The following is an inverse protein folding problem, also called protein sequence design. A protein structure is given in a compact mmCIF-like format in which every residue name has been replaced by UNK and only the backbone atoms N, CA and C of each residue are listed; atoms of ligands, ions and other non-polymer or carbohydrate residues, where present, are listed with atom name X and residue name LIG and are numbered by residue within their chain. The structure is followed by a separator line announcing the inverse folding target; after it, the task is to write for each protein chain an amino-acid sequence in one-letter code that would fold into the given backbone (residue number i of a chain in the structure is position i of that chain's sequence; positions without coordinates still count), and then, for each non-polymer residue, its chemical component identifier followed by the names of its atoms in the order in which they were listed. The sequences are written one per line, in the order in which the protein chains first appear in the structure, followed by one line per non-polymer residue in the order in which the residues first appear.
data_IF_614854766087
#
_entry.id   IF_614854766087
#
_cell.length_a   1.000
_cell.length_b   1.000
_cell.length_c   1.000
_cell.angle_alpha   90.00
_cell.angle_beta   90.00
_cell.angle_gamma   90.00
#
_symmetry.space_group_name_H-M   'P 1'
#
loop_
_entity.id
_entity.type
_entity.pdbx_description
1 polymer ?
#
# COMPACT_ATOMS: atom_id res chain seq x y z
N UNK A 1 19.13 0.74 8.59
CA UNK A 1 18.75 2.05 7.49
C UNK A 1 17.68 2.48 7.56
N UNK A 2 18.08 3.20 7.03
CA UNK A 2 16.72 4.53 6.85
C UNK A 2 15.55 4.63 6.10
N UNK A 3 14.49 4.98 6.65
CA UNK A 3 13.26 4.69 5.42
C UNK A 3 12.98 5.91 4.68
N UNK A 4 12.78 5.92 3.68
CA UNK A 4 12.02 7.27 3.18
C UNK A 4 10.87 7.50 2.71
N UNK A 5 10.01 7.77 3.50
CA UNK A 5 8.82 8.26 3.21
C UNK A 5 8.14 9.40 2.27
N UNK A 6 7.55 9.05 0.99
CA UNK A 6 7.34 9.69 -0.11
C UNK A 6 6.66 10.90 0.45
N UNK A 7 6.83 11.93 0.41
CA UNK A 7 6.03 13.18 0.39
C UNK A 7 5.73 13.96 -1.01
N UNK A 8 4.82 13.61 -1.83
CA UNK A 8 4.33 14.09 -3.21
C UNK A 8 2.72 15.24 -2.53
N UNK A 9 2.79 15.46 -1.75
CA UNK A 9 2.09 16.40 -0.87
C UNK A 9 0.31 15.87 -0.49
N UNK A 10 0.33 14.02 -0.28
CA UNK A 10 -0.38 13.52 0.00
C UNK A 10 -0.21 12.66 0.84
N UNK A 11 -1.36 12.00 2.02
CA UNK A 11 -0.57 11.28 2.90
C UNK A 11 -0.39 12.10 4.31
N UNK A 12 -1.00 10.68 5.32
CA UNK A 12 -1.28 11.52 6.84
C UNK A 12 0.54 10.68 7.52
N UNK A 13 1.53 11.56 6.76
CA UNK A 13 2.91 11.61 6.87
C UNK A 13 3.65 11.85 8.03
N UNK A 14 2.86 12.04 9.14
CA UNK A 14 3.01 12.47 10.53
C UNK A 14 2.88 11.60 11.13
N UNK A 15 1.91 10.42 11.10
CA UNK A 15 1.59 9.40 11.66
C UNK A 15 2.48 8.13 10.99
N UNK A 16 2.59 8.11 9.66
CA UNK A 16 3.41 7.15 9.65
C UNK A 16 4.60 7.38 9.86
N UNK A 17 4.96 8.19 9.79
CA UNK A 17 6.82 8.58 10.21
C UNK A 17 6.47 8.10 11.44
N UNK A 18 5.41 8.87 12.84
CA UNK A 18 5.76 8.25 14.23
C UNK A 18 5.52 6.75 14.41
N UNK A 19 4.67 6.34 13.80
CA UNK A 19 4.64 4.75 13.77
C UNK A 19 5.76 3.77 13.48
N UNK A 20 6.40 4.22 12.57
CA UNK A 20 7.54 3.54 11.85
C UNK A 20 8.82 3.94 13.22
N UNK A 21 9.30 5.04 13.48
CA UNK A 21 9.64 5.31 14.38
C UNK A 21 9.43 4.68 16.18
N UNK A 22 8.55 4.07 16.50
CA UNK A 22 7.92 3.71 17.46
C UNK A 22 8.34 2.08 17.07
N UNK A 23 8.11 1.76 16.14
CA UNK A 23 8.58 0.21 15.59
C UNK A 23 10.12 0.24 15.53
N UNK A 24 10.67 1.42 16.12
CA UNK A 24 12.42 0.95 15.85
C UNK A 24 13.20 1.34 14.75
N UNK A 25 12.64 2.04 13.50
CA UNK A 25 12.88 2.43 12.60
C UNK A 25 13.42 4.07 12.34
N UNK A 26 14.23 4.03 11.70
CA UNK A 26 14.95 5.86 11.16
C UNK A 26 14.12 6.19 10.29
N UNK A 27 13.92 6.96 10.04
CA UNK A 27 12.55 7.55 8.85
C UNK A 27 13.01 8.98 8.30
N UNK A 28 12.54 9.61 7.07
CA UNK A 28 13.01 10.64 6.95
C UNK A 28 11.75 11.36 5.58
N UNK A 29 11.33 12.31 5.52
CA UNK A 29 10.25 12.60 4.53
C UNK A 29 10.87 13.11 3.34
N UNK A 30 10.50 12.58 2.26
CA UNK A 30 11.76 13.09 1.04
C UNK A 30 10.80 13.42 -0.64
N UNK A 31 11.19 15.13 -0.70
CA UNK A 31 10.13 15.32 -1.51
C UNK A 31 10.40 15.01 -2.92
N UNK A 32 11.95 14.82 -3.01
CA UNK A 32 12.74 14.91 -4.33
C UNK A 32 13.29 13.07 -4.63
N UNK A 33 12.42 12.16 -5.99
CA UNK A 33 13.18 11.06 -6.02
C UNK A 33 14.60 11.30 -6.12
N UNK A 34 15.42 12.16 -6.43
CA UNK A 34 16.69 11.82 -6.91
C UNK A 34 17.10 11.63 -4.79
N UNK A 35 16.63 11.91 -4.04
CA UNK A 35 17.06 11.49 -2.69
C UNK A 35 16.90 9.96 -2.30
N UNK A 36 16.04 9.48 -3.36
CA UNK A 36 15.72 7.81 -3.02
C UNK A 36 17.13 7.00 -2.29
N UNK A 37 17.94 7.42 -3.27
CA UNK A 37 19.10 6.99 -2.83
C UNK A 37 20.25 6.60 -1.62
N UNK A 38 19.83 7.40 -0.88
CA UNK A 38 19.89 7.72 0.32
C UNK A 38 19.32 6.90 1.65
N UNK A 39 18.08 6.05 1.28
CA UNK A 39 17.38 5.20 1.99
C UNK A 39 17.53 3.52 1.29
N UNK A 40 17.55 3.21 2.57
CA UNK A 40 17.56 1.29 2.34
C UNK A 40 16.33 0.84 1.79
N UNK A 41 15.22 1.71 2.17
CA UNK A 41 13.62 1.03 1.51
C UNK A 41 12.67 2.60 1.15
N UNK A 42 11.56 2.37 0.62
CA UNK A 42 10.70 3.29 0.67
C UNK A 42 9.28 3.10 0.94
N UNK A 43 8.48 4.10 1.48
CA UNK A 43 7.25 3.98 1.73
C UNK A 43 6.63 4.77 1.32
N UNK A 44 5.70 4.80 0.25
CA UNK A 44 4.42 5.21 -0.98
C UNK A 44 3.04 5.42 0.03
N UNK A 45 2.90 6.78 0.87
CA UNK A 45 1.97 6.32 1.54
C UNK A 45 0.44 7.31 0.35
N UNK A 46 -0.49 7.31 0.83
CA UNK A 46 -2.00 7.54 -0.26
C UNK A 46 -3.15 7.84 0.70
N UNK A 47 -4.01 8.85 0.95
CA UNK A 47 -5.28 9.17 1.06
C UNK A 47 -5.99 9.64 0.18
N UNK A 48 -6.95 9.63 0.04
CA UNK A 48 -8.07 10.40 -0.69
C UNK A 48 -8.67 9.94 -2.41
N UNK A 49 -7.92 11.00 -2.95
CA UNK A 49 -9.05 10.05 -4.69
C UNK A 49 -7.28 9.70 -5.30
N UNK A 50 -7.67 8.72 -6.15
CA UNK A 50 -6.98 7.51 -6.77
C UNK A 50 -6.24 8.92 -7.74
N UNK A 51 -6.90 9.16 -9.04
CA UNK A 51 -6.79 10.01 -9.66
C UNK A 51 -5.43 11.52 -9.31
N UNK A 52 -6.10 12.10 -8.35
CA UNK A 52 -5.42 13.50 -7.65
C UNK A 52 -3.81 12.50 -7.21
N UNK A 53 -4.04 11.55 -6.50
CA UNK A 53 -2.75 11.19 -6.02
C UNK A 53 -1.76 10.86 -7.09
N UNK A 54 -1.86 10.34 -8.26
CA UNK A 54 -1.01 9.86 -9.66
C UNK A 54 -0.77 11.25 -10.01
N UNK A 55 -1.60 11.77 -9.83
CA UNK A 55 -1.18 13.41 -11.03
C UNK A 55 -0.25 14.14 -10.21
N UNK A 56 -0.71 14.29 -8.45
CA UNK A 56 1.03 14.50 -7.56
C UNK A 56 1.91 13.89 -7.51
N UNK A 57 2.03 12.64 -8.03
CA UNK A 57 3.01 11.73 -8.16
C UNK A 57 3.83 12.34 -9.40
N UNK A 58 2.66 12.60 -10.48
CA UNK A 58 3.53 12.84 -11.92
C UNK A 58 4.05 13.85 -11.52
N UNK A 59 3.86 15.18 -11.00
CA UNK A 59 4.05 16.17 -11.41
C UNK A 59 5.09 16.69 -10.60
N UNK A 60 5.44 15.26 -9.75
CA UNK A 60 6.40 15.32 -8.45
C UNK A 60 7.49 14.47 -8.93
N UNK A 61 7.21 14.15 -9.99
CA UNK A 61 8.66 13.40 -11.31
C UNK A 61 8.73 11.68 -10.40
N UNK A 62 7.84 11.42 -9.15
CA UNK A 62 8.36 10.09 -8.63
C UNK A 62 7.43 9.22 -9.62
N UNK A 63 6.65 8.87 -10.52
CA UNK A 63 6.04 8.31 -11.68
C UNK A 63 7.32 8.05 -12.66
N UNK A 64 7.88 9.04 -13.02
CA UNK A 64 9.32 8.79 -13.62
C UNK A 64 10.10 7.83 -13.03
N UNK A 65 10.50 8.45 -11.81
CA UNK A 65 11.50 7.58 -10.71
C UNK A 65 11.14 5.88 -10.90
N UNK A 66 9.46 5.37 -10.82
CA UNK A 66 9.65 4.64 -10.48
C UNK A 66 9.09 3.70 -11.90
N UNK A 67 9.25 4.67 -13.16
CA UNK A 67 9.36 3.63 -14.54
C UNK A 67 10.84 3.27 -14.71
N UNK A 68 11.80 4.11 -14.14
CA UNK A 68 12.83 4.17 -15.26
C UNK A 68 14.12 3.96 -13.89
N UNK A 69 14.04 4.24 -13.11
CA UNK A 69 15.06 4.20 -11.81
C UNK A 69 14.96 3.25 -11.14
N UNK A 70 13.61 2.97 -10.37
CA UNK A 70 13.23 2.17 -9.25
C UNK A 70 13.43 0.60 -9.34
N UNK A 71 14.19 0.07 -8.64
CA UNK A 71 14.51 -1.48 -8.56
C UNK A 71 13.88 -2.20 -7.32
N UNK A 72 13.16 -2.84 -6.85
CA UNK A 72 12.94 -3.53 -5.92
C UNK A 72 13.84 -4.58 -5.54
N UNK A 73 14.61 -4.71 -5.58
CA UNK A 73 15.98 -5.60 -5.24
C UNK A 73 16.62 -4.55 -4.41
N UNK A 74 16.55 -3.12 -5.07
CA UNK A 74 17.41 -2.21 -4.16
C UNK A 74 16.90 -1.28 -3.05
N UNK A 75 15.39 -1.16 -3.21
CA UNK A 75 14.24 -0.67 -2.60
C UNK A 75 13.14 -1.39 -2.24
N UNK A 76 12.95 -2.33 -1.22
CA UNK A 76 12.08 -2.39 -0.22
C UNK A 76 10.38 -1.58 -0.55
N UNK A 77 9.87 -1.81 -1.11
CA UNK A 77 8.45 -0.40 -1.40
C UNK A 77 7.62 -0.93 -0.13
N UNK A 78 6.70 -0.50 0.21
CA UNK A 78 5.46 0.12 1.11
C UNK A 78 4.46 0.58 0.21
N UNK A 79 3.55 0.27 -0.29
CA UNK A 79 2.39 1.18 -0.61
C UNK A 79 0.81 0.66 0.67
N UNK A 80 0.87 2.18 0.63
CA UNK A 80 -0.13 2.07 1.76
C UNK A 80 -1.36 3.08 1.43
N UNK A 81 -2.66 2.00 1.96
CA UNK A 81 -4.12 2.40 1.23
C UNK A 81 -4.06 3.02 -0.22
N UNK A 82 -4.48 4.33 -0.29
CA UNK A 82 -4.43 4.60 -2.19
C UNK A 82 -2.73 4.26 -2.75
N UNK A 83 -1.76 4.25 -1.95
CA UNK A 83 -0.53 4.05 -2.12
C UNK A 83 -0.21 2.39 -2.64
N UNK A 84 -1.37 1.64 -2.27
CA UNK A 84 -1.25 0.31 -2.76
C UNK A 84 -1.55 0.26 -3.76
N UNK A 85 -3.11 1.04 -3.92
CA UNK A 85 -3.80 1.09 -5.00
C UNK A 85 -2.48 1.73 -6.39
N UNK A 86 -2.19 2.75 -5.83
CA UNK A 86 -0.85 2.93 -7.02
C UNK A 86 -0.27 2.69 -7.76
N UNK A 87 0.31 1.05 -7.25
CA UNK A 87 0.80 0.12 -7.75
C UNK A 87 0.37 -0.35 -8.64
N UNK A 88 -0.59 -0.68 -9.34
CA UNK A 88 -1.38 -1.33 -9.90
C UNK A 88 -1.15 -0.19 -11.49
N UNK A 89 -1.30 -1.37 -12.03
CA UNK A 89 -1.28 -0.77 -14.03
C UNK A 89 -2.66 0.40 -13.78
N UNK A 90 -3.71 0.09 -13.36
CA UNK A 90 -4.64 1.85 -13.84
C UNK A 90 -5.66 1.45 -12.52
N UNK A 91 -6.16 2.62 -12.56
CA UNK A 91 -7.24 2.99 -11.05
C UNK A 91 -9.04 3.35 -11.97
N UNK A 92 -9.71 3.09 -11.55
CA UNK A 92 -10.76 3.89 -11.58
C UNK A 92 -11.68 5.08 -11.07
N UNK A 93 -10.80 5.22 -10.12
CA UNK A 93 -11.48 6.08 -8.57
C UNK A 93 -10.83 7.49 -9.63
N UNK A 94 -12.32 8.55 -10.04
CA UNK A 94 -12.05 10.00 -10.32
C UNK A 94 -11.75 9.73 -11.83
N UNK A 95 -11.49 8.84 -12.39
CA UNK A 95 -11.50 8.44 -13.55
C UNK A 95 -12.59 8.32 -14.64
N UNK A 96 -13.30 7.80 -16.04
CA UNK A 96 -14.46 7.78 -16.88
C UNK A 96 -13.88 6.27 -17.17
N UNK A 97 -14.69 5.38 -17.10
CA UNK A 97 -15.04 3.81 -17.41
C UNK A 97 -13.71 3.37 -19.03
N UNK A 98 -13.74 4.54 -19.94
CA UNK A 98 -13.05 4.68 -20.91
C UNK A 98 -11.89 4.98 -20.96
N UNK A 99 -11.46 6.13 -19.85
CA UNK A 99 -9.96 6.77 -19.72
C UNK A 99 -9.76 6.37 -18.25
N UNK A 100 -9.28 4.82 -17.99
CA UNK A 100 -8.93 4.93 -16.59
C UNK A 100 -7.24 5.30 -16.05
N UNK A 101 -7.23 6.19 -15.01
CA UNK A 101 -6.10 7.01 -14.68
C UNK A 101 -5.03 5.65 -14.81
N UNK A 102 -3.64 5.57 -15.40
CA UNK A 102 -2.79 5.02 -14.94
C UNK A 102 -2.26 4.70 -13.79
N UNK A 103 -1.11 3.84 -13.49
CA UNK A 103 -0.60 3.54 -11.71
C UNK A 103 0.69 3.24 -12.14
N UNK A 104 0.97 2.86 -11.20
CA UNK A 104 2.72 2.74 -11.73
C UNK A 104 3.37 1.34 -12.60
N UNK A 105 2.42 0.25 -12.51
CA UNK A 105 2.08 -1.08 -12.94
C UNK A 105 3.39 -1.89 -11.94
N UNK A 106 3.78 -1.58 -11.17
CA UNK A 106 4.84 -2.59 -9.73
C UNK A 106 3.69 -3.57 -9.88
N UNK A 107 2.60 -3.87 -9.50
CA UNK A 107 2.01 -5.36 -9.26
C UNK A 107 0.90 -5.24 -10.29
N UNK A 108 0.45 -6.07 -11.35
CA UNK A 108 -0.35 -6.37 -12.13
C UNK A 108 -2.11 -6.59 -11.58
N UNK A 109 -2.66 -5.44 -11.88
CA UNK A 109 -4.30 -5.54 -11.52
C UNK A 109 -4.67 -4.15 -11.89
N UNK A 110 -6.14 -3.89 -11.49
CA UNK A 110 -6.88 -2.61 -11.35
C UNK A 110 -6.98 -2.28 -10.10
N UNK A 111 -7.53 -1.01 -10.07
CA UNK A 111 -8.07 -0.48 -8.92
C UNK A 111 -9.99 0.31 -9.29
N UNK A 112 -10.89 -1.14 -8.69
CA UNK A 112 -12.70 -0.76 -8.46
C UNK A 112 -13.07 -0.33 -7.42
N UNK A 113 -14.13 0.41 -7.85
CA UNK A 113 -15.39 0.20 -6.29
C UNK A 113 -15.68 -1.08 -5.94
N UNK A 114 -16.01 -0.99 -4.92
CA UNK A 114 -16.23 -2.19 -4.25
C UNK A 114 -17.90 -2.57 -4.58
N UNK A 115 -18.45 -2.05 -5.62
CA UNK A 115 -19.72 -2.10 -5.27
C UNK A 115 -19.81 -2.92 -6.72
N UNK A 116 -18.94 -2.67 -7.74
CA UNK A 116 -18.64 -3.45 -9.15
C UNK A 116 -17.59 -4.64 -8.50
N UNK A 117 -16.98 -4.71 -7.38
CA UNK A 117 -17.03 -5.94 -7.45
C UNK A 117 -17.96 -7.18 -6.69
N UNK A 118 -18.93 -6.58 -6.47
CA UNK A 118 -19.85 -7.23 -6.11
C UNK A 118 -20.24 -7.03 -4.31
N UNK A 119 -19.61 -6.04 -3.36
CA UNK A 119 -19.98 -5.89 -2.16
C UNK A 119 -21.18 -4.91 -1.97
N UNK A 120 -21.99 -5.83 -1.18
CA UNK A 120 -23.41 -4.98 -1.25
C UNK A 120 -23.55 -4.16 0.30
N UNK A 121 -22.55 -3.91 0.51
CA UNK A 121 -22.28 -3.55 2.57
C UNK A 121 -22.40 -2.29 1.93
N UNK A 122 -22.73 -1.01 2.75
CA UNK A 122 -22.54 0.11 2.95
C UNK A 122 -21.15 0.91 2.91
N UNK A 123 -20.49 1.38 1.84
CA UNK A 123 -18.97 1.82 1.82
C UNK A 123 -19.54 3.62 1.81
N UNK A 124 -18.32 3.73 2.47
CA UNK A 124 -16.48 3.40 2.55
C UNK A 124 -16.60 2.16 3.75
N UNK A 125 -15.93 1.16 3.20
CA UNK A 125 -15.83 0.59 4.66
C UNK A 125 -14.42 1.24 5.63
N UNK A 126 -15.41 1.25 7.06
CA UNK A 126 -14.55 2.22 8.17
C UNK A 126 -14.57 1.10 8.94
N UNK A 127 -13.30 0.89 9.54
CA UNK A 127 -13.29 0.25 10.78
C UNK A 127 -11.54 -1.15 11.27
N UNK A 128 -12.19 -1.80 12.12
CA UNK A 128 -11.34 -2.54 12.64
C UNK A 128 -11.87 -3.78 11.92
N UNK A 129 -11.35 -4.37 11.28
CA UNK A 129 -11.70 -5.84 10.61
C UNK A 129 -10.42 -6.75 11.01
N UNK A 130 -10.52 -7.92 11.28
CA UNK A 130 -9.41 -9.28 10.89
C UNK A 130 -9.27 -9.53 9.52
N UNK A 131 -7.93 -9.55 9.51
CA UNK A 131 -7.31 -10.29 8.37
C UNK A 131 -7.62 -11.40 7.92
N UNK A 132 -7.13 -12.10 6.77
CA UNK A 132 -7.02 -13.59 6.87
C UNK A 132 -5.61 -13.61 5.53
N UNK A 133 -4.49 -13.62 5.97
CA UNK A 133 -3.15 -14.07 5.45
C UNK A 133 -3.18 -15.28 4.48
N UNK A 134 -2.85 -15.04 3.38
CA UNK A 134 -2.54 -16.04 2.17
C UNK A 134 -1.60 -17.20 2.84
N UNK A 135 -2.05 -18.01 2.94
CA UNK A 135 -1.00 -19.46 3.03
C UNK A 135 -0.63 -20.25 1.82
N UNK A 136 -0.38 -19.26 0.67
CA UNK A 136 0.15 -19.85 -0.66
C UNK A 136 1.84 -20.47 -1.13
N UNK A 137 1.85 -21.02 0.10
CA UNK A 137 3.09 -21.52 0.62
C UNK A 137 3.86 -20.98 1.95
N UNK A 138 4.74 -19.92 1.56
CA UNK A 138 5.47 -19.06 2.92
C UNK A 138 4.73 -18.13 3.37
N UNK A 139 4.22 -17.58 4.23
CA UNK A 139 3.91 -16.01 5.03
C UNK A 139 4.75 -15.36 4.23
N UNK A 140 4.36 -13.85 3.84
CA UNK A 140 4.75 -13.13 3.61
C UNK A 140 5.62 -12.39 4.59
N UNK A 141 7.34 -11.79 3.98
CA UNK A 141 7.82 -11.15 4.96
C UNK A 141 7.08 -10.12 6.48
N UNK A 142 6.15 -9.40 5.57
CA UNK A 142 5.98 -8.06 6.43
C UNK A 142 4.67 -8.85 7.68
N UNK A 143 4.21 -10.03 7.35
CA UNK A 143 3.14 -10.42 8.41
C UNK A 143 4.00 -11.48 9.41
N UNK A 144 4.75 -11.76 9.50
CA UNK A 144 5.60 -12.84 10.04
C UNK A 144 5.46 -11.97 11.36
N UNK A 145 5.25 -13.80 12.26
CA UNK A 145 4.79 -13.22 13.52
C UNK A 145 3.10 -12.25 13.92
N UNK A 146 2.36 -11.91 12.65
CA UNK A 146 0.95 -11.74 12.35
C UNK A 146 0.40 -12.49 12.16
N UNK A 147 -0.74 -13.24 13.33
CA UNK A 147 -1.86 -14.06 12.79
C UNK A 147 -2.87 -13.51 12.25
N UNK A 148 -3.45 -14.89 11.63
CA UNK A 148 -4.94 -15.08 11.47
C UNK A 148 -5.90 -14.24 12.21
N UNK A 149 -7.07 -13.66 11.49
CA UNK A 149 -8.11 -12.85 13.06
C UNK A 149 -7.30 -11.42 13.57
N UNK A 150 -6.52 -11.29 12.95
CA UNK A 150 -5.33 -10.04 13.56
C UNK A 150 -6.72 -8.64 12.82
N UNK A 151 -6.74 -7.69 14.11
CA UNK A 151 -7.62 -6.69 13.53
C UNK A 151 -6.82 -5.60 12.82
N UNK A 152 -7.21 -4.76 11.85
CA UNK A 152 -6.46 -3.82 10.82
C UNK A 152 -7.49 -2.67 10.96
N UNK A 153 -6.70 -1.36 10.93
CA UNK A 153 -7.93 -0.16 10.31
C UNK A 153 -8.23 -0.04 8.95
N UNK A 154 -9.35 0.29 8.33
CA UNK A 154 -9.75 0.16 6.90
C UNK A 154 -10.20 1.74 6.95
N UNK A 155 -10.58 2.36 6.07
CA UNK A 155 -11.35 3.33 5.11
C UNK A 155 -10.96 3.16 4.14
N UNK A 156 -12.10 2.30 2.84
CA UNK A 156 -11.80 2.75 1.58
C UNK A 156 -13.07 2.34 0.71
N UNK A 157 -13.14 2.49 -0.42
CA UNK A 157 -14.61 2.49 -1.24
C UNK A 157 -14.41 1.49 -2.18
N UNK A 158 -12.60 2.14 -2.51
CA UNK A 158 -12.10 1.21 -3.66
C UNK A 158 -11.31 0.06 -3.18
N UNK A 159 -10.98 -0.85 -3.95
CA UNK A 159 -10.05 -2.22 -3.92
C UNK A 159 -9.65 -2.59 -4.73
N UNK A 160 -7.85 -3.40 -4.71
CA UNK A 160 -7.46 -4.05 -5.96
C UNK A 160 -8.13 -5.23 -6.53
N UNK A 161 -8.03 -5.78 -7.63
CA UNK A 161 -7.92 -6.41 -8.03
C UNK A 161 -7.00 -7.26 -9.01
N UNK A 162 -5.88 -7.97 -7.84
CA UNK A 162 -4.77 -8.58 -9.05
C UNK A 162 -4.97 -9.66 -10.45
N UNK A 163 -3.85 -9.79 -10.91
CA UNK A 163 -4.34 -10.59 -12.07
C UNK A 163 -3.94 -12.27 -11.88
N UNK A 164 -3.20 -11.99 -10.38
CA UNK A 164 -2.45 -13.43 -9.86
C UNK A 164 -3.03 -13.48 -8.68
N UNK A 165 -3.37 -14.58 -8.22
CA UNK A 165 -3.86 -14.91 -6.57
C UNK A 165 -2.55 -14.80 -5.74
N UNK A 166 -1.62 -15.51 -6.55
CA UNK A 166 -0.37 -15.53 -5.79
C UNK A 166 0.51 -14.50 -5.55
N UNK A 167 0.01 -13.13 -5.65
CA UNK A 167 0.00 -11.67 -5.16
C UNK A 167 -0.50 -10.95 -4.23
N UNK A 168 -1.64 -11.90 -4.04
CA UNK A 168 -2.35 -11.45 -2.59
C UNK A 168 -1.77 -12.13 -1.06
N UNK A 169 -1.41 -11.57 -0.11
CA UNK A 169 -0.95 -11.75 0.98
C UNK A 169 -1.60 -11.47 1.93
N UNK A 170 -3.06 -10.69 1.80
CA UNK A 170 -4.18 -10.97 2.86
C UNK A 170 -5.16 -10.05 2.19
N UNK A 171 -6.49 -10.97 2.68
CA UNK A 171 -8.08 -10.94 2.69
C UNK A 171 -8.54 -10.54 3.53
N UNK A 172 -9.93 -9.78 3.35
CA UNK A 172 -10.71 -9.34 4.63
C UNK A 172 -12.31 -9.90 3.82
N UNK A 173 -12.72 -10.06 5.27
CA UNK A 173 -14.04 -10.36 5.05
C UNK A 173 -14.61 -9.09 4.89
N UNK A 174 -15.82 -8.47 4.21
CA UNK A 174 -16.38 -7.37 4.00
C UNK A 174 -17.96 -7.73 2.90
N UNK A 175 -18.40 -8.70 3.16
CA UNK A 175 -19.39 -9.45 2.53
C UNK A 175 -18.90 -9.91 1.17
N UNK A 176 -17.97 -9.77 0.96
CA UNK A 176 -17.09 -10.23 -0.08
C UNK A 176 -15.49 -10.20 0.49
N UNK A 177 -14.91 -11.30 -0.44
CA UNK A 177 -13.59 -10.84 0.22
C UNK A 177 -12.59 -10.19 -0.54
N UNK A 178 -12.36 -9.37 0.00
CA UNK A 178 -11.68 -8.18 -0.54
C UNK A 178 -10.19 -7.98 0.12
N UNK A 179 -9.30 -7.98 -1.36
CA UNK A 179 -7.90 -7.83 -1.25
C UNK A 179 -7.05 -6.89 0.00
N UNK A 180 -6.80 -7.11 0.73
CA UNK A 180 -6.24 -6.71 2.04
C UNK A 180 -4.86 -6.04 2.16
N UNK A 181 -3.96 -6.68 1.67
CA UNK A 181 -2.53 -6.78 1.08
C UNK A 181 -2.02 -7.82 0.07
N UNK A 182 -1.27 -6.94 -0.66
CA UNK A 182 -0.53 -7.35 -2.10
C UNK A 182 1.21 -7.67 -1.56
N UNK A 183 2.08 -8.81 -2.36
CA UNK A 183 3.13 -8.60 -2.18
C UNK A 183 3.39 -9.10 -3.91
N UNK A 184 4.68 -8.56 -3.93
CA UNK A 184 5.64 -9.39 -5.22
C UNK A 184 6.52 -8.81 -5.22
N UNK A 185 7.83 -10.01 -4.31
CA UNK A 185 9.09 -9.87 -4.15
C UNK A 185 9.58 -8.84 -3.14
N UNK A 186 10.20 -7.63 -3.43
CA UNK A 186 10.06 -6.66 -2.09
C UNK A 186 9.03 -5.31 -2.28
N UNK A 187 8.24 -5.53 -3.47
CA UNK A 187 6.98 -4.81 -3.32
C UNK A 187 5.60 -4.76 -2.14
N UNK A 188 5.27 -4.59 -1.27
CA UNK A 188 4.31 -4.78 -0.68
C UNK A 188 2.84 -3.16 -0.85
N UNK A 189 2.05 -3.88 -0.59
CA UNK A 189 0.94 -2.76 -0.47
C UNK A 189 -0.54 -3.66 0.35
N UNK A 190 -0.49 -2.17 1.53
CA UNK A 190 -1.92 -2.63 2.18
C UNK A 190 -2.67 -1.40 2.20
N UNK A 191 -4.16 -2.13 2.04
CA UNK A 191 -5.43 -1.69 1.64
C UNK A 191 -5.50 -1.28 3.39
N UNK A 192 -5.51 -1.01 4.61
CA UNK A 192 -5.67 -0.72 5.78
C UNK A 192 -4.34 -0.25 6.10
N UNK A 193 -4.52 0.63 7.16
CA UNK A 193 -3.77 1.81 7.70
C UNK A 193 -2.90 1.11 8.56
N UNK A 194 -1.66 0.80 8.55
CA UNK A 194 -1.33 0.06 9.58
C UNK A 194 -0.57 1.47 10.69
N UNK A 195 -0.22 2.79 10.61
CA UNK A 195 -0.30 3.39 11.49
C UNK A 195 -1.16 4.20 12.22
N UNK A 196 -2.34 3.37 11.88
CA UNK A 196 -3.62 3.22 12.68
C UNK A 196 -4.05 2.51 13.28
N UNK A 197 -3.38 1.08 13.41
CA UNK A 197 -3.75 -0.70 13.40
C UNK A 197 -3.04 -0.78 14.88
N UNK A 198 -2.75 0.49 16.02
CA UNK A 198 -1.92 0.16 17.20
C UNK A 198 -1.00 -1.49 16.90
N UNK A 199 -1.22 -1.61 18.10
CA UNK A 199 0.20 -3.18 18.12
C UNK A 199 0.52 -3.83 16.62
N UNK A 200 -0.86 -4.27 15.95
CA UNK A 200 -0.54 -4.80 15.03
C UNK A 200 0.23 -3.96 13.86
N UNK A 201 -0.07 -2.82 13.43
CA UNK A 201 0.33 -2.04 12.68
C UNK A 201 1.86 -2.00 12.86
N UNK A 202 2.14 -1.32 14.17
CA UNK A 202 3.68 -1.92 15.08
C UNK A 202 4.37 -2.92 14.39
N UNK A 203 4.14 -3.86 14.46
CA UNK A 203 4.39 -5.02 14.36
C UNK A 203 4.60 -5.32 12.84
N UNK A 204 3.49 -4.97 11.88
CA UNK A 204 3.93 -4.35 10.76
C UNK A 204 5.77 -3.86 9.92
N UNK A 205 5.42 -2.79 10.95
CA UNK A 205 5.98 -1.67 10.34
C UNK A 205 7.62 -1.76 10.80
N UNK A 206 7.58 -2.80 12.03
CA UNK A 206 9.03 -3.63 12.38
C UNK A 206 9.42 -5.07 11.60
N UNK A 207 8.66 -5.48 10.53
CA UNK A 207 8.74 -6.95 10.20
C UNK A 207 9.20 -5.93 8.64
N UNK A 208 8.78 -4.76 8.29
CA UNK A 208 9.05 -3.79 6.83
C UNK A 208 10.29 -3.31 7.10
N UNK A 209 10.66 -2.90 8.70
CA UNK A 209 11.92 -2.53 8.59
C UNK A 209 13.30 -3.36 8.57
N UNK A 210 12.98 -4.72 8.97
CA UNK A 210 13.92 -5.75 9.01
C UNK A 210 14.15 -6.49 7.22
N UNK A 211 13.57 -6.27 6.64
CA UNK A 211 13.39 -6.47 4.97
C UNK A 211 14.32 -5.16 4.35
N UNK A 212 14.58 -4.28 5.10
CA UNK A 212 15.07 -2.87 4.56
C UNK A 212 16.74 -3.36 4.94
#
# INVERSE_FOLDING_TARGET
MSIGIIDYGVGNLGSVKRAIELAGGETSLIKNPLDAEKYGSLILPGVGNYTECYNKLKQNNWVEFFKKTFDSNRWPLLGICVGMHLLMDKGYEGASAENPTPGLGLIKGVVTNLSDQGCNKRLPHVGWNSINISSNGEVPSIFTGIHNNTDFYFVHSYGVVVEKASMISASVDYGIDIVASVSNKNIFGTQFHPEKSSKAGLALYKNFINIS
#
